data_IF_669005097011
#
_entry.id   IF_669005097011
#
_cell.length_a   1.000
_cell.length_b   1.000
_cell.length_c   1.000
_cell.angle_alpha   90.00
_cell.angle_beta   90.00
_cell.angle_gamma   90.00
#
_symmetry.space_group_name_H-M   'P 1'
#
loop_
_entity.id
_entity.type
_entity.pdbx_description
1 polymer ?
#
# COMPACT_ATOMS: atom_id res chain seq x y z
N UNK A 1 20.38 -30.74 -85.81
CA UNK A 1 21.57 -29.95 -84.57
C UNK A 1 21.13 -28.79 -84.22
N UNK A 2 20.85 -28.11 -84.78
CA UNK A 2 20.43 -26.32 -84.47
C UNK A 2 19.22 -26.44 -83.55
N UNK A 3 18.25 -26.86 -84.27
CA UNK A 3 17.07 -26.63 -83.79
C UNK A 3 17.33 -27.24 -82.06
N UNK A 4 17.75 -28.46 -81.84
CA UNK A 4 18.15 -29.28 -80.27
C UNK A 4 19.04 -27.76 -79.50
N UNK A 5 19.61 -27.22 -79.95
CA UNK A 5 20.59 -26.17 -79.12
C UNK A 5 19.68 -25.25 -78.58
N UNK A 6 18.80 -24.79 -79.80
CA UNK A 6 17.78 -23.56 -79.40
C UNK A 6 16.87 -24.38 -78.60
N UNK A 7 16.36 -25.38 -78.16
CA UNK A 7 15.04 -26.00 -77.12
C UNK A 7 16.28 -26.08 -75.88
N UNK A 8 17.41 -26.49 -76.06
CA UNK A 8 17.97 -26.65 -74.50
C UNK A 8 18.06 -24.83 -74.50
N UNK A 9 18.23 -23.89 -75.35
CA UNK A 9 18.81 -22.64 -74.41
C UNK A 9 17.58 -22.23 -73.71
N UNK A 10 16.09 -22.13 -74.70
CA UNK A 10 14.79 -21.33 -74.44
C UNK A 10 14.17 -22.35 -73.21
N UNK A 11 14.54 -23.64 -72.86
CA UNK A 11 14.01 -24.84 -71.65
C UNK A 11 14.98 -23.63 -70.42
N UNK A 12 16.11 -23.65 -71.09
CA UNK A 12 17.17 -23.22 -69.57
C UNK A 12 17.20 -22.04 -68.93
N UNK A 13 16.81 -20.85 -70.00
CA UNK A 13 16.00 -19.71 -69.80
C UNK A 13 14.56 -19.29 -68.84
N UNK A 14 13.57 -20.75 -69.87
CA UNK A 14 12.63 -20.39 -68.79
C UNK A 14 12.62 -20.70 -67.29
N UNK A 15 13.54 -21.66 -67.18
CA UNK A 15 13.80 -22.60 -66.09
C UNK A 15 14.49 -21.27 -65.28
N UNK A 16 15.25 -21.15 -65.31
CA UNK A 16 16.42 -19.91 -64.97
C UNK A 16 15.34 -18.62 -64.20
N UNK A 17 14.05 -18.42 -65.56
CA UNK A 17 13.20 -16.74 -64.88
C UNK A 17 12.21 -17.75 -64.21
N UNK A 18 12.01 -19.02 -63.65
CA UNK A 18 10.92 -19.34 -63.15
C UNK A 18 11.57 -19.22 -61.85
N UNK A 19 13.13 -19.66 -61.77
CA UNK A 19 13.80 -19.76 -60.36
C UNK A 19 14.01 -18.34 -59.73
N UNK A 20 14.26 -17.70 -60.49
CA UNK A 20 14.20 -16.15 -60.07
C UNK A 20 13.27 -16.00 -59.58
N UNK A 21 11.87 -15.42 -60.05
CA UNK A 21 10.51 -15.19 -59.59
C UNK A 21 10.33 -16.24 -58.44
N UNK A 22 10.76 -17.11 -58.36
CA UNK A 22 9.97 -17.99 -56.97
C UNK A 22 11.09 -17.59 -56.01
N UNK A 23 12.48 -17.12 -55.77
CA UNK A 23 13.15 -17.06 -55.17
C UNK A 23 13.01 -15.67 -54.55
N UNK A 24 12.70 -15.12 -55.73
CA UNK A 24 12.12 -13.39 -55.28
C UNK A 24 10.57 -13.25 -54.55
N UNK A 25 9.84 -14.28 -54.71
CA UNK A 25 8.89 -13.94 -53.84
C UNK A 25 9.57 -14.35 -52.71
N UNK A 26 9.96 -15.57 -52.18
CA UNK A 26 10.41 -16.29 -51.28
C UNK A 26 10.96 -14.69 -50.28
N UNK A 27 12.31 -14.16 -51.01
CA UNK A 27 13.30 -13.40 -50.57
C UNK A 27 12.05 -12.03 -50.02
N UNK A 28 11.61 -11.87 -50.39
CA UNK A 28 9.90 -10.52 -50.36
C UNK A 28 9.31 -10.87 -48.67
N UNK A 29 8.62 -12.27 -48.79
CA UNK A 29 7.86 -12.76 -48.13
C UNK A 29 8.89 -12.62 -46.37
N UNK A 30 10.04 -13.39 -46.79
CA UNK A 30 11.22 -13.44 -45.20
C UNK A 30 11.31 -11.76 -45.08
N UNK A 31 12.15 -10.64 -46.06
CA UNK A 31 11.86 -9.78 -45.69
C UNK A 31 10.76 -8.65 -44.63
N UNK A 32 9.57 -9.29 -45.46
CA UNK A 32 8.25 -8.24 -44.61
C UNK A 32 8.75 -9.38 -43.21
N UNK A 33 8.60 -10.52 -43.15
CA UNK A 33 9.00 -10.90 -41.86
C UNK A 33 9.74 -10.46 -40.89
N UNK A 34 10.60 -10.14 -41.98
CA UNK A 34 11.64 -9.40 -40.84
C UNK A 34 12.07 -7.83 -40.64
N UNK A 35 10.99 -7.29 -41.61
CA UNK A 35 10.56 -6.14 -41.33
C UNK A 35 9.25 -6.13 -39.94
N UNK A 36 8.53 -7.09 -39.71
CA UNK A 36 7.50 -6.81 -39.06
C UNK A 36 8.37 -7.07 -37.60
N UNK A 37 9.20 -8.53 -37.05
CA UNK A 37 10.19 -8.73 -36.08
C UNK A 37 11.09 -7.52 -35.81
N UNK A 38 11.22 -6.60 -36.66
CA UNK A 38 12.21 -5.49 -36.08
C UNK A 38 11.41 -4.45 -35.66
N UNK A 39 10.17 -4.15 -36.33
CA UNK A 39 9.18 -3.03 -35.62
C UNK A 39 8.55 -3.36 -34.08
N UNK A 40 8.06 -4.99 -34.13
CA UNK A 40 7.94 -5.14 -32.66
C UNK A 40 9.44 -5.31 -31.75
N UNK A 41 10.34 -5.05 -31.81
CA UNK A 41 11.87 -5.10 -30.98
C UNK A 41 11.58 -3.44 -30.97
N UNK A 42 11.66 -2.71 -31.93
CA UNK A 42 11.63 -0.85 -31.38
C UNK A 42 10.60 -1.09 -30.77
N UNK A 43 9.36 -1.21 -30.60
CA UNK A 43 8.15 -1.30 -29.57
C UNK A 43 8.60 -1.71 -28.38
N UNK A 44 9.21 -2.90 -28.29
CA UNK A 44 10.20 -3.21 -26.84
C UNK A 44 10.73 -3.07 -26.55
N UNK A 45 11.38 -2.20 -27.31
CA UNK A 45 12.75 -0.94 -26.76
C UNK A 45 12.08 -0.03 -26.03
N UNK A 46 11.25 0.62 -27.07
CA UNK A 46 10.32 1.62 -26.53
C UNK A 46 9.57 1.16 -24.65
N UNK A 47 8.83 0.15 -25.07
CA UNK A 47 8.33 0.18 -23.52
C UNK A 47 9.54 -0.63 -22.65
N UNK A 48 10.61 -0.77 -22.88
CA UNK A 48 11.73 -0.81 -21.83
C UNK A 48 12.44 0.63 -21.48
N UNK A 49 12.45 1.33 -22.20
CA UNK A 49 13.50 2.50 -21.94
C UNK A 49 11.85 3.28 -21.25
N UNK A 50 10.52 3.10 -21.03
CA UNK A 50 9.19 3.85 -20.03
C UNK A 50 9.37 3.12 -18.96
N UNK A 51 9.81 1.69 -18.79
CA UNK A 51 9.76 1.08 -17.70
C UNK A 51 11.22 1.13 -17.21
N UNK A 52 11.88 1.56 -17.19
CA UNK A 52 13.48 2.38 -16.91
C UNK A 52 13.07 3.47 -16.22
N UNK A 53 12.42 4.58 -16.58
CA UNK A 53 12.09 5.78 -16.24
C UNK A 53 10.88 5.58 -15.57
N UNK A 54 9.90 4.72 -15.51
CA UNK A 54 8.92 4.17 -14.23
C UNK A 54 9.45 4.23 -13.00
N UNK A 55 10.78 3.19 -13.16
CA UNK A 55 11.58 2.69 -12.07
C UNK A 55 11.98 3.88 -11.17
N UNK A 56 12.84 4.94 -11.87
CA UNK A 56 13.82 5.96 -11.73
C UNK A 56 12.76 6.82 -10.79
N UNK A 57 11.43 7.33 -11.22
CA UNK A 57 10.08 8.32 -10.71
C UNK A 57 9.88 6.82 -8.94
N UNK A 58 10.05 5.73 -9.40
CA UNK A 58 9.43 5.26 -8.06
C UNK A 58 10.60 4.59 -6.98
N UNK A 59 12.07 4.73 -7.12
CA UNK A 59 12.98 5.18 -6.37
C UNK A 59 12.95 6.70 -5.84
N UNK A 60 12.98 7.51 -6.37
CA UNK A 60 12.35 8.92 -6.45
C UNK A 60 11.77 8.82 -4.86
N UNK A 61 9.96 8.89 -5.32
CA UNK A 61 8.99 8.69 -4.56
C UNK A 61 9.22 8.11 -3.15
N UNK A 62 9.91 6.59 -3.31
CA UNK A 62 10.38 5.78 -2.47
C UNK A 62 11.27 6.77 -1.10
N UNK A 63 12.42 7.56 -1.96
CA UNK A 63 13.25 8.06 -1.45
C UNK A 63 12.25 9.52 -0.74
N UNK A 64 11.53 9.98 -1.39
CA UNK A 64 10.79 10.94 -0.26
C UNK A 64 9.70 10.63 0.91
N UNK A 65 8.99 9.30 0.39
CA UNK A 65 8.15 8.70 1.53
C UNK A 65 9.10 8.83 2.83
N UNK A 66 10.08 7.86 2.67
CA UNK A 66 11.26 7.25 3.59
C UNK A 66 11.62 8.64 4.47
N UNK A 67 11.92 10.05 3.81
CA UNK A 67 12.51 11.21 4.51
C UNK A 67 11.23 11.72 4.86
N UNK A 68 9.83 11.70 4.86
CA UNK A 68 8.48 12.01 5.54
C UNK A 68 8.24 11.17 6.89
N UNK A 69 8.46 9.88 6.44
CA UNK A 69 8.26 8.57 7.57
C UNK A 69 9.30 9.14 8.76
N UNK A 70 10.51 8.90 8.68
CA UNK A 70 11.83 9.64 9.66
C UNK A 70 11.68 11.07 10.56
N UNK A 71 11.03 11.72 9.67
CA UNK A 71 10.51 13.20 10.00
C UNK A 71 9.09 13.02 11.18
N UNK A 72 8.46 12.50 10.63
CA UNK A 72 7.08 12.03 11.45
C UNK A 72 7.42 11.46 12.64
N UNK A 73 8.52 10.35 12.37
CA UNK A 73 9.11 9.54 13.49
C UNK A 73 9.85 10.93 14.75
N UNK A 74 10.34 11.44 13.91
CA UNK A 74 11.21 12.31 14.84
C UNK A 74 10.39 13.52 15.58
N UNK A 75 9.37 13.77 15.02
CA UNK A 75 8.27 14.49 15.80
C UNK A 75 7.86 13.69 16.85
N UNK A 76 6.95 12.53 16.55
CA UNK A 76 6.60 11.85 17.27
C UNK A 76 7.35 11.41 18.61
N UNK A 77 8.32 11.16 18.34
CA UNK A 77 9.60 10.95 19.70
C UNK A 77 9.62 12.01 20.70
N UNK A 78 9.57 13.54 19.71
CA UNK A 78 9.68 14.57 20.35
C UNK A 78 8.56 15.11 21.08
N UNK A 79 7.25 14.77 20.54
CA UNK A 79 6.26 15.10 21.37
C UNK A 79 5.79 13.80 22.66
N UNK A 80 6.26 12.70 22.40
CA UNK A 80 6.34 11.65 23.62
C UNK A 80 7.12 12.45 24.35
N UNK A 81 8.25 12.52 24.26
CA UNK A 81 9.78 13.15 25.29
C UNK A 81 9.13 14.52 25.82
N UNK A 82 8.59 15.09 24.72
CA UNK A 82 7.35 16.41 26.15
C UNK A 82 6.53 16.09 26.94
N UNK A 83 5.68 15.10 26.08
CA UNK A 83 4.86 14.62 27.29
C UNK A 83 4.91 14.18 28.61
N UNK A 84 6.28 13.11 28.03
CA UNK A 84 6.83 12.83 29.64
C UNK A 84 7.27 13.26 30.80
N UNK A 85 7.82 14.87 30.42
CA UNK A 85 8.61 15.70 30.82
C UNK A 85 7.34 16.66 32.02
N UNK A 86 6.20 16.97 31.28
CA UNK A 86 5.07 17.54 31.33
C UNK A 86 4.15 16.86 32.15
N UNK A 87 3.81 15.52 31.75
CA UNK A 87 2.59 14.32 32.45
C UNK A 87 3.30 14.28 33.63
N UNK A 88 4.52 14.36 33.99
CA UNK A 88 5.28 13.26 35.03
C UNK A 88 4.37 14.10 36.15
N UNK A 89 4.37 15.18 36.34
CA UNK A 89 3.23 16.12 37.37
C UNK A 89 2.24 16.76 37.10
N UNK A 90 1.34 16.30 35.89
CA UNK A 90 0.00 16.79 35.71
C UNK A 90 -1.05 15.76 36.31
N UNK A 91 -1.86 16.20 37.37
CA UNK A 91 -2.60 14.85 37.87
C UNK A 91 -3.86 14.58 36.78
N UNK A 92 -3.75 13.41 36.53
CA UNK A 92 -4.51 12.79 35.60
C UNK A 92 -5.77 12.26 35.82
N UNK A 93 -6.75 12.97 35.99
CA UNK A 93 -8.48 12.60 35.90
C UNK A 93 -9.22 11.07 35.57
N UNK A 94 -9.59 10.83 36.46
CA UNK A 94 -10.37 9.30 35.48
C UNK A 94 -11.71 9.48 36.17
N UNK A 95 -12.80 9.45 35.10
CA UNK A 95 -13.97 9.12 35.69
C UNK A 95 -14.48 7.74 35.40
N UNK A 96 -14.89 7.33 37.27
CA UNK A 96 -14.59 5.97 37.04
C UNK A 96 -16.49 5.29 36.97
N UNK A 97 -16.18 4.22 36.26
CA UNK A 97 -17.77 4.07 35.77
C UNK A 97 -18.10 3.13 37.00
N UNK A 98 -17.63 2.52 38.19
CA UNK A 98 -17.67 1.79 38.86
C UNK A 98 -17.68 2.53 40.68
N UNK A 99 -18.98 2.52 41.46
CA UNK A 99 -18.86 3.36 42.73
C UNK A 99 -18.15 2.26 43.14
N UNK A 100 -16.42 1.92 43.30
CA UNK A 100 -15.46 1.14 43.58
C UNK A 100 -16.47 0.21 44.65
N UNK A 101 -16.99 -0.73 44.14
CA UNK A 101 -17.66 -2.35 44.32
C UNK A 101 -16.89 -2.77 44.06
N UNK A 102 -15.37 -3.47 44.83
CA UNK A 102 -14.72 -4.40 44.57
C UNK A 102 -15.07 -5.41 43.77
N UNK A 103 -15.45 -4.79 42.29
CA UNK A 103 -14.83 -6.54 41.54
C UNK A 103 -13.31 -6.60 42.06
N UNK A 104 -12.80 -8.03 42.41
CA UNK A 104 -11.19 -8.45 42.81
C UNK A 104 -10.79 -7.97 41.46
N UNK A 105 -11.12 -7.60 40.18
CA UNK A 105 -10.61 -7.78 38.93
C UNK A 105 -9.51 -6.59 38.72
N UNK A 106 -8.48 -7.02 37.78
CA UNK A 106 -7.36 -5.81 37.56
C UNK A 106 -8.18 -4.30 37.01
N UNK A 107 -7.91 -3.28 37.14
CA UNK A 107 -7.76 -2.06 36.41
C UNK A 107 -7.34 -1.78 35.12
N UNK A 108 -8.53 -1.30 34.25
CA UNK A 108 -8.25 -1.05 33.02
C UNK A 108 -8.45 0.49 32.57
N UNK A 109 -7.75 1.18 31.85
CA UNK A 109 -7.71 2.32 31.03
C UNK A 109 -8.82 2.25 30.11
N UNK A 110 -9.65 2.80 30.04
CA UNK A 110 -10.41 2.97 28.36
C UNK A 110 -10.23 4.23 27.97
N UNK A 111 -10.15 5.39 27.13
CA UNK A 111 -9.99 6.43 26.31
C UNK A 111 -11.68 6.44 25.43
N UNK A 112 -12.58 7.50 25.66
CA UNK A 112 -13.74 7.43 25.14
C UNK A 112 -13.38 8.87 24.59
N UNK A 113 -13.41 9.18 23.28
CA UNK A 113 -13.86 10.20 22.44
C UNK A 113 -15.20 10.43 21.92
N UNK A 114 -15.35 11.74 22.30
CA UNK A 114 -16.93 11.87 21.65
C UNK A 114 -16.90 12.76 20.24
N UNK A 115 -17.38 11.78 19.22
CA UNK A 115 -17.33 12.19 18.10
C UNK A 115 -18.64 13.28 17.31
N UNK A 116 -19.49 13.30 17.74
CA UNK A 116 -20.46 14.38 17.70
C UNK A 116 -20.52 15.61 18.88
N UNK A 117 -21.21 16.30 17.94
CA UNK A 117 -21.45 18.03 18.81
C UNK A 117 -22.68 17.73 19.64
N UNK A 118 -23.48 16.09 19.77
CA UNK A 118 -24.79 16.42 20.28
C UNK A 118 -24.14 15.21 21.50
N UNK A 119 -23.01 15.08 21.84
CA UNK A 119 -21.95 14.41 22.92
C UNK A 119 -21.97 15.15 24.19
N UNK A 120 -22.32 14.45 25.57
CA UNK A 120 -22.24 15.40 26.55
C UNK A 120 -21.13 15.93 27.15
N UNK A 121 -19.89 15.40 26.43
CA UNK A 121 -18.42 16.22 26.66
C UNK A 121 -18.02 16.79 25.61
N UNK A 122 -17.04 17.37 24.90
CA UNK A 122 -16.07 17.24 23.95
C UNK A 122 -14.60 16.83 24.31
N UNK A 123 -13.83 16.26 23.15
CA UNK A 123 -12.63 15.36 23.09
C UNK A 123 -12.83 14.19 23.86
N UNK A 124 -11.66 13.90 24.18
CA UNK A 124 -11.52 12.31 24.99
C UNK A 124 -11.69 12.73 26.50
N UNK A 125 -12.13 11.57 26.98
CA UNK A 125 -12.72 10.90 28.36
C UNK A 125 -12.07 9.74 28.89
N UNK A 126 -11.22 9.57 30.28
CA UNK A 126 -10.50 8.92 30.54
C UNK A 126 -11.41 8.21 31.47
N UNK A 127 -11.22 6.81 31.25
CA UNK A 127 -12.34 6.14 32.49
C UNK A 127 -11.17 4.75 32.84
N UNK A 128 -11.64 4.62 34.26
CA UNK A 128 -10.96 3.45 34.91
C UNK A 128 -12.08 2.46 35.03
N UNK A 129 -12.02 1.27 34.66
CA UNK A 129 -12.60 0.31 34.99
C UNK A 129 -12.31 -1.16 35.53
N UNK A 130 -12.74 -1.53 36.42
CA UNK A 130 -12.72 -2.93 37.27
C UNK A 130 -13.35 -4.22 36.38
N UNK A 131 -12.32 -5.28 35.48
CA UNK A 131 -12.64 -5.92 35.18
C UNK A 131 -12.11 -7.24 35.11
N UNK A 132 -12.56 -8.21 34.82
CA UNK A 132 -11.86 -9.32 34.67
C UNK A 132 -10.72 -9.70 33.28
N UNK A 133 -11.25 -8.81 32.48
CA UNK A 133 -10.52 -8.52 31.21
C UNK A 133 -10.83 -7.56 30.37
N UNK A 134 -9.58 -7.17 28.86
CA UNK A 134 -9.71 -6.05 28.67
C UNK A 134 -10.61 -5.93 27.57
N UNK A 135 -11.69 -6.83 26.90
CA UNK A 135 -13.00 -6.87 26.69
C UNK A 135 -14.23 -6.93 27.22
N UNK A 136 -14.12 -7.32 28.78
CA UNK A 136 -15.30 -6.84 29.38
C UNK A 136 -14.76 -5.33 30.03
N UNK A 137 -14.11 -4.80 30.00
CA UNK A 137 -13.87 -3.34 30.48
C UNK A 137 -14.35 -2.85 29.36
N UNK A 138 -14.10 -2.60 27.86
CA UNK A 138 -14.59 -2.31 26.92
C UNK A 138 -15.69 -2.49 26.74
N UNK A 139 -16.05 -3.85 27.08
CA UNK A 139 -18.23 -4.06 26.79
C UNK A 139 -18.56 -2.98 27.58
N UNK A 140 -18.22 -3.31 28.82
CA UNK A 140 -18.67 -2.07 30.29
C UNK A 140 -19.23 -1.19 30.14
N UNK A 141 -18.06 0.04 29.34
CA UNK A 141 -17.73 1.21 28.48
C UNK A 141 -19.00 1.36 27.62
N UNK A 142 -18.99 0.25 26.43
CA UNK A 142 -20.25 0.34 25.15
C UNK A 142 -21.47 0.13 25.87
N UNK A 143 -21.84 -0.27 27.11
CA UNK A 143 -23.19 -0.58 27.69
C UNK A 143 -23.01 0.84 27.94
N UNK A 144 -22.81 1.68 28.75
CA UNK A 144 -22.68 3.34 29.23
C UNK A 144 -22.90 4.29 27.98
N UNK A 145 -22.26 3.77 26.69
CA UNK A 145 -22.50 4.67 25.60
C UNK A 145 -22.79 3.83 24.61
N UNK A 146 -24.04 3.41 24.67
CA UNK A 146 -24.59 2.60 23.40
C UNK A 146 -24.51 3.40 22.15
N UNK A 147 -24.11 4.48 21.71
CA UNK A 147 -24.10 5.44 20.59
C UNK A 147 -22.77 4.64 19.63
N UNK A 148 -22.62 3.85 18.94
CA UNK A 148 -20.96 3.58 18.28
C UNK A 148 -20.94 4.82 16.89
N UNK A 149 -22.16 5.41 17.08
CA UNK A 149 -22.04 6.62 16.01
C UNK A 149 -21.56 7.78 16.75
N UNK A 150 -21.96 8.32 17.85
CA UNK A 150 -21.44 9.64 18.70
C UNK A 150 -20.31 9.21 19.48
N UNK A 151 -19.71 7.94 19.57
CA UNK A 151 -18.19 7.84 20.55
C UNK A 151 -17.39 6.82 20.03
N UNK A 152 -16.17 7.53 19.84
CA UNK A 152 -15.19 6.18 19.48
C UNK A 152 -14.43 5.64 20.57
N UNK A 153 -14.40 4.56 21.17
CA UNK A 153 -13.97 3.83 22.49
C UNK A 153 -12.68 2.98 21.75
N UNK A 154 -11.38 3.63 22.61
CA UNK A 154 -10.10 2.95 22.26
C UNK A 154 -10.00 1.76 22.84
N UNK A 155 -8.98 0.77 22.48
CA UNK A 155 -8.83 -0.73 23.56
C UNK A 155 -8.55 -0.52 24.77
N UNK A 156 -8.83 -1.22 25.47
CA UNK A 156 -8.43 -1.22 27.26
C UNK A 156 -6.73 -1.43 27.24
N UNK A 157 -6.45 -0.46 27.96
CA UNK A 157 -4.92 -1.02 28.63
C UNK A 157 -5.38 -1.47 29.99
N UNK A 158 -4.29 -2.08 30.41
CA UNK A 158 -4.22 -2.33 32.05
C UNK A 158 -3.65 -1.26 32.67
N UNK A 159 -4.48 -0.56 33.70
CA UNK A 159 -4.23 0.77 34.32
C UNK A 159 -3.43 -0.03 35.55
N UNK A 160 -1.76 0.29 35.63
CA UNK A 160 -1.11 0.08 37.06
C UNK A 160 -1.08 1.77 37.84
N UNK A 161 -1.88 1.64 39.19
CA UNK A 161 -2.04 2.38 39.84
C UNK A 161 -0.87 2.25 40.58
N UNK A 162 0.12 3.43 41.22
CA UNK A 162 1.51 3.72 41.73
C UNK A 162 1.16 3.44 43.27
N UNK A 163 2.05 1.98 43.94
CA UNK A 163 1.78 1.95 45.65
C UNK A 163 2.29 3.34 45.93
N UNK A 164 1.18 3.63 46.62
CA UNK A 164 1.14 4.85 47.55
C UNK A 164 1.58 4.20 48.83
#
# INVERSE_FOLDING_TARGET
MTVVWLLGAVTSLGVGMLGERILGIRARRQSEKLAALKERLDVYANYAKLAAVRRVEAEETLAGLRHEVAEVEGEILSLQSAMTDDLALAPMEFHCVDRVARSSGPLWYVAVEALDATAPWTGVRTYAVAADSAEDARKRIAERHPSPTAFAISPAAPLVLPEG
#
